data_IF_479771757741
#
_entry.id   IF_479771757741
#
_cell.length_a   1.000
_cell.length_b   1.000
_cell.length_c   1.000
_cell.angle_alpha   90.00
_cell.angle_beta   90.00
_cell.angle_gamma   90.00
#
_symmetry.space_group_name_H-M   'P 1'
#
loop_
_entity.id
_entity.type
_entity.pdbx_description
1 polymer ?
#
# COMPACT_ATOMS: atom_id res chain seq x y z
N UNK A 1 2.20 9.57 -33.47
CA UNK A 1 1.94 9.85 -32.22
C UNK A 1 0.72 8.71 -31.59
N UNK A 2 2.00 7.47 -31.29
CA UNK A 2 1.39 6.54 -30.68
C UNK A 2 1.75 6.44 -29.45
N UNK A 3 1.05 6.47 -28.46
CA UNK A 3 0.99 6.20 -26.80
C UNK A 3 1.15 4.76 -26.68
N UNK A 4 2.15 3.81 -26.14
CA UNK A 4 2.34 2.72 -26.17
C UNK A 4 1.45 3.00 -24.55
N UNK A 5 0.14 1.46 -24.39
CA UNK A 5 -0.41 1.66 -23.32
C UNK A 5 0.47 1.04 -22.37
N UNK A 6 0.72 2.37 -21.27
CA UNK A 6 1.50 2.11 -20.30
C UNK A 6 0.73 0.96 -19.16
N UNK A 7 1.65 0.05 -19.34
CA UNK A 7 0.99 -0.89 -18.91
C UNK A 7 1.21 -0.76 -17.29
N UNK A 8 0.14 -0.32 -16.47
CA UNK A 8 -0.73 -0.26 -15.36
C UNK A 8 -0.25 -1.53 -14.40
N UNK A 9 0.35 -1.35 -13.63
CA UNK A 9 0.65 -2.27 -12.66
C UNK A 9 -1.01 -2.99 -12.25
N UNK A 10 -1.51 -3.71 -12.12
CA UNK A 10 -2.88 -4.63 -11.70
C UNK A 10 -2.54 -3.28 -10.40
N UNK A 11 -3.73 -2.96 -10.49
CA UNK A 11 -4.04 -2.06 -8.95
C UNK A 11 -5.49 -2.16 -8.61
N UNK A 12 -5.78 -2.91 -7.27
CA UNK A 12 -7.02 -2.99 -6.45
C UNK A 12 -7.62 -1.51 -5.93
N UNK A 13 -8.38 -0.92 -6.42
CA UNK A 13 -9.48 0.16 -6.00
C UNK A 13 -10.60 0.06 -5.18
N UNK A 14 -10.19 0.88 -4.19
CA UNK A 14 -11.73 0.54 -3.00
C UNK A 14 -12.11 1.91 -2.55
N UNK A 15 -13.57 2.14 -2.79
CA UNK A 15 -14.09 3.48 -2.02
C UNK A 15 -15.13 3.10 -1.64
N UNK A 16 -14.97 4.05 -0.18
CA UNK A 16 -16.19 4.12 0.68
C UNK A 16 -16.48 4.95 1.31
N UNK A 17 -17.94 5.18 1.40
CA UNK A 17 -18.78 6.31 1.95
C UNK A 17 -18.84 6.01 3.80
N UNK A 18 -18.67 7.08 4.78
CA UNK A 18 -18.44 6.90 5.66
C UNK A 18 -19.02 8.39 6.15
N UNK A 19 -20.42 7.88 7.56
CA UNK A 19 -20.71 9.05 8.16
C UNK A 19 -20.20 9.85 9.05
N UNK A 20 -18.32 9.34 8.99
CA UNK A 20 -17.49 9.73 10.11
C UNK A 20 -16.94 11.30 9.63
N UNK A 21 -16.46 12.13 10.20
CA UNK A 21 -15.69 13.34 9.97
C UNK A 21 -14.11 13.03 9.31
N UNK A 22 -13.49 13.49 8.30
CA UNK A 22 -12.79 13.07 7.86
C UNK A 22 -11.73 12.86 8.44
N UNK A 23 -10.96 14.11 9.63
CA UNK A 23 -10.28 13.97 10.84
C UNK A 23 -10.46 12.85 11.82
N UNK A 24 -11.83 12.29 11.95
CA UNK A 24 -11.87 10.67 12.53
C UNK A 24 -11.25 9.91 11.51
N UNK A 25 -11.44 9.58 10.87
CA UNK A 25 -11.14 8.43 9.66
C UNK A 25 -9.49 8.55 9.38
N UNK A 26 -8.87 10.06 9.13
CA UNK A 26 -7.82 10.16 9.16
C UNK A 26 -6.70 9.37 10.60
N UNK A 27 -7.69 9.72 11.52
CA UNK A 27 -6.91 9.13 12.69
C UNK A 27 -6.96 7.79 12.57
N UNK A 28 -8.31 7.14 12.57
CA UNK A 28 -8.55 5.57 12.36
C UNK A 28 -7.03 4.93 10.83
N UNK A 29 -6.27 5.51 10.40
CA UNK A 29 -5.66 4.81 9.73
C UNK A 29 -4.01 5.42 9.73
N UNK A 30 -4.04 6.59 10.27
CA UNK A 30 -2.54 7.56 10.55
C UNK A 30 -1.91 6.37 11.89
N UNK A 31 -2.94 6.57 13.05
CA UNK A 31 -2.35 6.02 14.12
C UNK A 31 -2.43 4.65 14.10
N UNK A 32 -1.32 3.97 14.42
CA UNK A 32 -0.85 1.85 13.88
C UNK A 32 -1.91 1.98 15.16
N UNK A 33 -2.03 1.90 16.08
CA UNK A 33 -2.90 1.29 17.12
C UNK A 33 -4.53 1.34 16.67
N UNK A 34 -4.75 2.45 16.40
CA UNK A 34 -6.64 2.12 15.84
C UNK A 34 -6.09 1.51 14.30
N UNK A 35 -5.13 1.44 13.43
CA UNK A 35 -5.05 0.61 11.99
C UNK A 35 -4.99 -0.86 12.38
N UNK A 36 -4.65 -0.76 13.64
CA UNK A 36 -4.05 -2.78 14.07
C UNK A 36 -5.25 -3.35 14.11
N UNK A 37 -6.40 -2.18 14.81
CA UNK A 37 -8.08 -2.95 15.22
C UNK A 37 -8.76 -3.04 14.30
N UNK A 38 -8.67 -2.40 12.98
CA UNK A 38 -9.57 -3.34 11.65
C UNK A 38 -8.72 -3.55 10.58
N UNK A 39 -7.46 -3.60 10.57
CA UNK A 39 -6.13 -4.01 9.51
C UNK A 39 -5.26 -4.89 10.50
N UNK A 40 -5.75 -5.86 10.95
CA UNK A 40 -4.84 -6.65 11.67
C UNK A 40 -3.75 -7.73 11.19
N UNK A 41 -4.23 -8.33 9.57
CA UNK A 41 -3.70 -9.10 9.08
C UNK A 41 -1.98 -8.51 8.26
N UNK A 42 -1.63 -7.21 8.57
CA UNK A 42 -1.33 -6.37 7.43
C UNK A 42 0.37 -5.73 8.13
N UNK A 43 1.87 -6.70 7.83
CA UNK A 43 3.10 -6.20 8.00
C UNK A 43 3.25 -4.93 7.64
N UNK A 44 3.21 -3.73 7.90
CA UNK A 44 3.65 -2.27 7.50
C UNK A 44 4.98 -2.32 8.25
N UNK A 45 6.03 -1.98 6.60
CA UNK A 45 7.01 -2.19 6.48
C UNK A 45 7.65 -0.82 6.89
N UNK A 46 6.78 0.11 6.01
CA UNK A 46 7.21 1.98 6.16
C UNK A 46 6.31 2.68 5.60
N UNK A 47 6.17 3.99 6.13
CA UNK A 47 5.57 5.05 5.59
C UNK A 47 6.57 5.99 4.19
N UNK A 48 6.14 6.11 3.59
CA UNK A 48 6.33 6.16 2.20
C UNK A 48 6.13 7.66 2.07
N UNK A 49 4.93 8.06 2.36
CA UNK A 49 4.73 9.36 1.84
C UNK A 49 3.25 9.64 2.73
N UNK A 50 2.76 10.96 3.82
CA UNK A 50 2.42 11.15 4.40
C UNK A 50 1.87 12.68 3.53
N UNK A 51 0.46 13.22 3.37
CA UNK A 51 -0.48 14.53 3.11
C UNK A 51 -1.58 14.45 4.06
N UNK A 52 -0.89 15.57 5.32
CA UNK A 52 -1.85 15.39 6.41
C UNK A 52 -3.36 15.22 6.22
N UNK A 53 -4.28 15.30 6.23
CA UNK A 53 -5.40 14.65 6.43
C UNK A 53 -6.11 14.37 5.02
N UNK A 54 -4.85 13.72 3.92
CA UNK A 54 -5.29 13.81 2.51
C UNK A 54 -5.14 12.38 2.12
N UNK A 55 -4.12 11.99 2.34
CA UNK A 55 -3.13 10.46 1.50
C UNK A 55 -2.19 10.39 2.44
N UNK A 56 -2.33 8.88 2.95
CA UNK A 56 -1.49 8.26 3.48
C UNK A 56 -0.79 6.86 2.34
N UNK A 57 0.42 6.76 2.39
CA UNK A 57 1.50 5.70 1.48
C UNK A 57 1.92 4.96 2.54
N UNK A 58 1.62 3.41 2.41
CA UNK A 58 2.56 2.55 3.50
C UNK A 58 3.23 1.59 2.33
N UNK A 59 4.32 1.05 2.53
CA UNK A 59 4.79 0.01 2.36
C UNK A 59 4.36 -1.30 3.31
N UNK A 60 3.37 -2.23 2.44
CA UNK A 60 3.07 -2.95 3.39
C UNK A 60 3.78 -4.58 3.08
N UNK A 61 4.02 -5.45 3.74
CA UNK A 61 3.77 -7.01 3.47
C UNK A 61 3.34 -7.83 3.36
N UNK A 62 2.36 -8.87 2.55
CA UNK A 62 1.93 -9.63 2.93
C UNK A 62 2.29 -10.97 4.12
N UNK A 63 1.63 -11.20 4.89
CA UNK A 63 2.11 -12.08 6.04
C UNK A 63 1.93 -13.72 5.43
N UNK A 64 1.08 -13.91 4.93
CA UNK A 64 1.51 -15.24 4.21
C UNK A 64 2.41 -15.36 2.82
N UNK A 65 2.90 -16.28 2.84
CA UNK A 65 4.47 -16.86 2.19
C UNK A 65 3.87 -16.97 0.62
N UNK A 66 4.64 -16.25 -0.68
CA UNK A 66 5.86 -16.27 -0.59
C UNK A 66 6.17 -14.32 -0.32
N UNK A 67 5.17 -13.93 0.85
CA UNK A 67 5.33 -12.25 1.25
C UNK A 67 5.96 -11.10 0.78
N UNK A 68 4.60 -10.98 -0.35
CA UNK A 68 4.64 -10.07 -1.38
C UNK A 68 4.22 -8.66 -0.51
N UNK A 69 5.43 -7.66 -1.33
CA UNK A 69 5.27 -6.26 -1.06
C UNK A 69 4.51 -5.36 -1.78
N UNK A 70 3.73 -4.73 -1.32
CA UNK A 70 2.69 -4.14 -1.67
C UNK A 70 2.96 -2.61 -1.72
N UNK A 71 2.10 -1.82 -2.29
CA UNK A 71 2.54 0.08 -1.60
C UNK A 71 0.20 0.35 -1.56
N UNK A 72 0.26 0.63 -0.40
CA UNK A 72 -1.33 1.17 -0.21
C UNK A 72 -1.47 2.47 0.10
N UNK A 73 -2.19 3.44 -0.39
CA UNK A 73 -2.58 4.58 -0.58
C UNK A 73 -3.89 4.34 -0.14
N UNK A 74 -3.49 5.12 0.95
CA UNK A 74 -5.13 5.71 1.41
C UNK A 74 -5.38 6.88 1.28
N UNK A 75 -6.47 7.43 0.88
CA UNK A 75 -7.40 8.80 0.47
C UNK A 75 -8.41 9.07 1.50
N UNK A 76 -8.03 10.09 2.17
CA UNK A 76 -9.39 10.79 2.89
C UNK A 76 -9.62 12.06 1.86
N UNK A 77 -11.32 12.09 1.80
CA UNK A 77 -11.55 13.80 1.79
C UNK A 77 -13.30 13.90 1.99
N UNK A 78 -13.80 14.82 2.49
CA UNK A 78 -14.73 14.73 2.70
C UNK A 78 -15.95 15.03 1.65
N UNK A 79 -16.75 14.50 2.00
CA UNK A 79 -18.20 13.97 0.83
C UNK A 79 -19.46 15.39 0.65
N UNK A 80 -18.86 16.70 1.20
CA UNK A 80 -19.44 17.76 1.09
C UNK A 80 -21.29 17.27 1.99
N UNK A 81 -21.38 16.12 2.67
CA UNK A 81 -22.69 15.90 3.75
C UNK A 81 -22.41 15.90 5.20
N UNK A 82 -21.55 16.17 5.16
CA UNK A 82 -20.44 16.22 6.99
C UNK A 82 -19.84 14.88 6.98
N UNK A 83 -19.38 13.78 6.18
CA UNK A 83 -18.76 12.56 6.12
C UNK A 83 -17.54 12.67 5.20
N UNK A 84 -17.26 11.46 4.78
CA UNK A 84 -15.89 11.29 4.52
C UNK A 84 -16.04 10.16 3.40
N UNK A 85 -15.40 10.51 2.26
CA UNK A 85 -15.00 9.34 0.97
C UNK A 85 -13.35 9.07 1.48
N UNK A 86 -13.67 7.56 1.42
CA UNK A 86 -11.74 6.88 2.02
C UNK A 86 -11.95 5.94 0.59
N UNK A 87 -10.80 6.55 -0.11
CA UNK A 87 -9.96 5.75 -0.92
C UNK A 87 -9.15 4.93 -0.54
N UNK A 88 -9.00 3.55 -0.86
CA UNK A 88 -7.83 2.27 -0.91
C UNK A 88 -7.31 2.16 -1.91
N UNK A 89 -5.91 2.27 -2.56
CA UNK A 89 -5.33 1.94 -3.77
C UNK A 89 -3.90 0.86 -3.02
N UNK A 90 -4.47 -0.38 -3.40
CA UNK A 90 -3.19 -1.52 -3.48
C UNK A 90 -2.89 -1.53 -4.64
N UNK A 91 -1.30 -1.06 -4.85
CA UNK A 91 -0.54 -1.84 -6.13
C UNK A 91 0.62 -2.66 -5.48
N UNK A 92 0.66 -3.44 -6.24
CA UNK A 92 1.86 -5.10 -5.81
C UNK A 92 2.57 -4.34 -5.84
N UNK A 93 4.09 -4.43 -5.17
CA UNK A 93 5.87 -4.04 -5.76
C UNK A 93 6.20 -5.06 -6.28
N UNK A 94 6.91 -4.88 -7.31
CA UNK A 94 7.82 -6.29 -7.73
C UNK A 94 9.09 -6.04 -6.34
N UNK A 95 9.29 -7.22 -5.69
CA UNK A 95 10.62 -7.18 -4.77
C UNK A 95 11.89 -6.95 -5.69
N UNK A 96 12.31 -6.21 -5.24
CA UNK A 96 13.81 -5.66 -5.84
C UNK A 96 14.27 -7.24 -5.55
N UNK A 97 14.24 -7.99 -7.18
CA UNK A 97 14.81 -9.42 -6.91
C UNK A 97 16.48 -8.96 -6.93
N UNK A 98 16.76 -9.75 -5.31
CA UNK A 98 18.09 -9.65 -5.08
C UNK A 98 19.00 -10.17 -6.07
N UNK A 99 19.74 -9.96 -6.51
CA UNK A 99 20.81 -9.62 -7.68
C UNK A 99 21.65 -11.11 -7.52
N UNK A 100 21.55 -11.92 -6.33
CA UNK A 100 22.46 -12.44 -6.01
C UNK A 100 21.89 -14.10 -6.58
N UNK A 101 21.03 -14.60 -7.27
CA UNK A 101 20.77 -15.87 -7.52
C UNK A 101 21.91 -15.98 -9.07
N UNK A 102 22.43 -15.22 -9.59
CA UNK A 102 23.44 -15.23 -10.54
C UNK A 102 25.10 -15.26 -9.74
N UNK A 103 25.60 -16.46 -9.36
CA UNK A 103 26.83 -17.04 -9.36
C UNK A 103 26.52 -18.41 -9.61
N UNK A 104 27.48 -18.87 -11.03
CA UNK A 104 27.22 -20.08 -11.85
C UNK A 104 28.69 -20.61 -10.75
N UNK A 105 28.34 -21.70 -9.78
CA UNK A 105 29.38 -22.48 -9.32
C UNK A 105 30.04 -23.27 -10.28
N UNK A 106 31.37 -22.58 -10.27
CA UNK A 106 32.12 -23.00 -10.59
C UNK A 106 33.06 -24.36 -9.81
N UNK A 107 33.09 -25.57 -10.52
CA UNK A 107 33.57 -26.93 -9.67
C UNK A 107 34.78 -26.47 -10.05
N UNK A 108 36.01 -26.85 -9.04
CA UNK A 108 37.57 -26.75 -9.30
C UNK A 108 37.13 -27.98 -9.41
N UNK A 109 37.95 -28.76 -10.07
CA UNK A 109 38.25 -29.99 -9.89
C UNK A 109 39.54 -30.45 -10.18
N UNK A 110 39.77 -30.90 -9.19
CA UNK A 110 41.68 -31.26 -8.68
C UNK A 110 42.80 -31.64 -9.57
#
# INVERSE_FOLDING_TARGET
>A
MNEAPSRSEPQLKFSFEFEADPDKVWKAISVEAFRKRWLPDQNVLEVLHETQREQLELLIEETEPPHHQGIVTFSVRANGRGGTIFGIVHRRTMARVAANDAVPRMLLAA
#
